data_IF_248203497041
#
_entry.id   IF_248203497041
#
_cell.length_a   1.000
_cell.length_b   1.000
_cell.length_c   1.000
_cell.angle_alpha   90.00
_cell.angle_beta   90.00
_cell.angle_gamma   90.00
#
_symmetry.space_group_name_H-M   'P 1'
#
loop_
_entity.id
_entity.type
_entity.pdbx_description
1 polymer ?
#
# COMPACT_ATOMS: atom_id res chain seq x y z
N UNK A 1 17.93 8.53 -19.44
CA UNK A 1 18.48 9.28 -17.90
C UNK A 1 17.27 9.25 -16.49
N UNK A 2 16.05 9.57 -16.96
CA UNK A 2 15.05 9.82 -15.88
C UNK A 2 14.56 8.20 -15.39
N UNK A 3 14.31 7.45 -16.26
CA UNK A 3 13.82 5.97 -16.18
C UNK A 3 15.12 5.06 -15.28
N UNK A 4 16.53 5.23 -15.69
CA UNK A 4 17.56 4.77 -14.92
C UNK A 4 17.84 5.24 -13.66
N UNK A 5 16.97 7.26 -13.60
CA UNK A 5 17.39 7.14 -12.26
C UNK A 5 16.40 6.08 -11.54
N UNK A 6 15.56 6.39 -11.86
CA UNK A 6 14.25 5.81 -11.00
C UNK A 6 14.07 4.62 -10.41
N UNK A 7 15.34 3.89 -11.32
CA UNK A 7 15.42 2.51 -11.17
C UNK A 7 16.75 2.18 -10.20
N UNK A 8 17.72 3.01 -10.59
CA UNK A 8 18.17 2.85 -9.32
C UNK A 8 17.54 3.54 -7.91
N UNK A 9 17.12 4.11 -7.81
CA UNK A 9 15.93 4.64 -6.64
C UNK A 9 15.70 3.70 -6.19
N UNK A 10 14.59 2.70 -6.64
CA UNK A 10 13.99 1.76 -6.58
C UNK A 10 15.33 0.84 -5.48
N UNK A 11 16.17 0.54 -6.29
CA UNK A 11 17.23 -1.20 -5.90
C UNK A 11 17.95 -0.41 -4.93
N UNK A 12 18.56 0.96 -4.91
CA UNK A 12 19.58 1.91 -3.62
C UNK A 12 19.24 2.66 -2.98
N UNK A 13 18.22 3.39 -3.89
CA UNK A 13 17.92 4.85 -3.37
C UNK A 13 17.02 5.30 -2.19
N UNK A 14 16.02 4.08 -1.99
CA UNK A 14 15.39 3.85 -0.64
C UNK A 14 15.75 3.72 0.69
N UNK A 15 15.23 4.87 1.32
CA UNK A 15 16.44 4.87 2.74
C UNK A 15 16.23 3.81 3.58
N UNK A 16 17.75 3.15 3.73
CA UNK A 16 17.86 1.91 4.78
C UNK A 16 16.32 2.02 5.91
N UNK A 17 15.34 1.63 6.27
CA UNK A 17 15.02 1.18 6.83
C UNK A 17 15.15 0.12 7.55
N UNK A 18 15.13 -0.33 8.62
CA UNK A 18 15.03 -2.31 8.92
C UNK A 18 13.81 -2.66 8.13
N UNK A 19 13.80 -3.53 7.61
CA UNK A 19 13.00 -4.36 6.67
C UNK A 19 11.57 -5.01 8.02
N UNK A 20 10.90 -3.98 7.56
CA UNK A 20 9.16 -4.36 8.47
C UNK A 20 9.27 -5.91 8.36
N UNK A 21 9.01 -6.56 9.96
CA UNK A 21 9.01 -7.86 9.60
C UNK A 21 7.78 -8.59 9.15
N UNK A 22 6.94 -8.15 8.47
CA UNK A 22 5.67 -8.43 7.77
C UNK A 22 5.38 -8.08 6.23
N UNK A 23 6.03 -7.34 5.93
CA UNK A 23 6.06 -6.20 4.66
C UNK A 23 7.33 -5.97 3.99
N UNK A 24 8.68 -6.41 4.50
CA UNK A 24 9.73 -6.51 4.28
C UNK A 24 10.01 -4.90 3.46
N UNK A 25 10.37 -4.39 2.78
CA UNK A 25 11.27 -3.52 2.44
C UNK A 25 10.02 -2.39 2.10
N UNK A 26 10.26 -1.13 1.71
CA UNK A 26 9.73 -0.23 0.68
C UNK A 26 9.39 -0.34 -0.88
N UNK A 27 8.93 -0.29 -1.76
CA UNK A 27 9.08 -0.37 -3.17
C UNK A 27 8.87 0.89 -3.96
N UNK A 28 9.57 1.10 -5.20
CA UNK A 28 9.05 2.08 -6.11
C UNK A 28 9.17 1.28 -7.40
N UNK A 29 7.92 1.41 -8.35
CA UNK A 29 7.90 0.89 -10.02
C UNK A 29 7.10 1.87 -10.48
N UNK A 30 7.34 2.03 -11.75
CA UNK A 30 7.29 2.74 -12.81
C UNK A 30 6.11 2.41 -13.46
N UNK A 31 5.02 3.20 -13.58
CA UNK A 31 2.93 2.47 -13.67
C UNK A 31 3.05 2.47 -15.33
N UNK A 32 3.32 4.00 -15.76
CA UNK A 32 2.96 4.49 -17.09
C UNK A 32 4.17 5.55 -17.74
N UNK A 33 3.99 5.01 -19.20
CA UNK A 33 5.17 6.47 -19.58
C UNK A 33 4.29 6.57 -21.03
N UNK A 34 4.33 8.07 -21.14
CA UNK A 34 3.55 8.48 -22.04
C UNK A 34 4.35 9.40 -22.85
N UNK A 35 4.97 9.82 -23.85
CA UNK A 35 5.85 10.75 -24.94
C UNK A 35 5.68 10.55 -26.19
N UNK A 36 6.04 11.18 -27.17
CA UNK A 36 5.93 11.84 -28.57
C UNK A 36 4.26 11.37 -29.18
N UNK A 37 4.52 11.95 -30.62
CA UNK A 37 3.47 11.41 -31.59
C UNK A 37 3.63 11.30 -32.88
N UNK A 38 5.07 11.04 -33.23
CA UNK A 38 5.24 9.98 -34.54
C UNK A 38 6.81 9.65 -34.62
N UNK A 39 6.88 8.69 -35.03
CA UNK A 39 8.28 8.09 -35.32
C UNK A 39 9.66 9.17 -35.79
N UNK A 40 8.99 9.85 -36.71
CA UNK A 40 10.12 10.57 -37.36
C UNK A 40 9.96 12.27 -36.40
N UNK A 41 9.52 12.50 -35.27
CA UNK A 41 9.01 13.75 -34.78
C UNK A 41 9.95 13.08 -33.17
N UNK A 42 10.62 14.41 -32.77
CA UNK A 42 11.65 14.44 -31.65
C UNK A 42 10.40 14.59 -30.78
N UNK A 43 9.76 14.05 -29.51
CA UNK A 43 8.93 14.21 -28.34
C UNK A 43 9.51 15.75 -27.65
N UNK A 44 8.48 16.59 -27.35
CA UNK A 44 8.74 17.80 -26.57
C UNK A 44 8.68 17.59 -25.13
N UNK A 45 7.54 16.58 -24.63
CA UNK A 45 7.56 16.24 -23.41
C UNK A 45 7.57 14.42 -23.06
N UNK A 46 7.90 14.15 -22.00
CA UNK A 46 7.51 12.72 -21.31
C UNK A 46 6.89 12.69 -20.67
N UNK A 47 5.96 12.10 -19.95
CA UNK A 47 5.37 11.64 -18.49
C UNK A 47 5.71 10.60 -18.05
N UNK A 48 6.00 10.35 -16.84
CA UNK A 48 6.36 9.11 -16.34
C UNK A 48 5.23 9.02 -14.83
N UNK A 49 4.57 8.04 -14.79
CA UNK A 49 3.85 8.18 -13.79
C UNK A 49 4.35 6.99 -12.70
N UNK A 50 4.87 7.00 -11.50
CA UNK A 50 5.17 5.94 -10.86
C UNK A 50 4.53 5.89 -9.71
N UNK A 51 4.58 4.55 -8.67
CA UNK A 51 3.61 4.44 -7.16
C UNK A 51 4.71 3.92 -6.26
N UNK A 52 4.92 4.47 -5.30
CA UNK A 52 6.09 4.39 -4.22
C UNK A 52 5.08 3.60 -3.03
N UNK A 53 5.94 2.27 -2.67
CA UNK A 53 4.56 2.23 -1.67
C UNK A 53 5.71 2.17 -0.24
N UNK A 54 4.88 2.55 0.56
CA UNK A 54 5.35 3.29 2.14
C UNK A 54 5.11 1.78 2.97
N UNK A 55 6.41 2.13 3.68
CA UNK A 55 6.10 0.84 5.44
C UNK A 55 5.45 1.87 6.07
N UNK A 56 4.52 1.28 6.93
CA UNK A 56 4.02 2.03 8.48
C UNK A 56 4.97 2.96 9.26
N UNK A 57 5.06 4.28 9.38
CA UNK A 57 5.71 4.52 10.05
C UNK A 57 7.16 5.60 8.96
N UNK A 58 6.62 5.49 7.79
CA UNK A 58 7.09 6.68 6.35
C UNK A 58 6.56 7.50 6.50
N UNK A 59 6.31 8.72 6.13
CA UNK A 59 6.04 9.90 5.64
C UNK A 59 5.81 9.95 4.54
N UNK A 60 4.82 10.19 3.78
CA UNK A 60 4.39 10.34 2.70
C UNK A 60 5.00 11.78 1.72
N UNK A 61 4.90 13.02 2.25
CA UNK A 61 5.56 14.17 1.98
C UNK A 61 6.95 13.67 1.86
N UNK A 62 7.78 13.47 2.70
CA UNK A 62 9.18 13.23 3.11
C UNK A 62 9.51 12.30 1.82
N UNK A 63 8.86 11.10 2.00
CA UNK A 63 8.82 9.97 0.66
C UNK A 63 8.77 10.34 -0.77
N UNK A 64 7.87 11.19 -0.88
CA UNK A 64 7.71 11.76 -2.30
C UNK A 64 8.76 13.17 -2.84
N UNK A 65 9.39 13.80 -1.72
CA UNK A 65 10.71 15.03 -1.77
C UNK A 65 11.90 14.19 -2.09
N UNK A 66 12.03 13.10 -1.52
CA UNK A 66 12.94 12.39 -1.78
C UNK A 66 13.65 11.65 -2.88
N UNK A 67 12.40 11.36 -3.99
CA UNK A 67 12.35 10.54 -5.26
C UNK A 67 12.54 11.91 -5.98
N UNK A 68 11.94 12.65 -5.80
CA UNK A 68 12.06 14.18 -6.51
C UNK A 68 13.37 14.51 -6.34
N UNK A 69 13.84 14.99 -5.29
CA UNK A 69 15.92 15.61 -4.78
C UNK A 69 16.31 14.42 -5.56
N UNK A 70 16.27 13.31 -5.72
CA UNK A 70 17.02 11.82 -5.75
C UNK A 70 16.75 12.05 -7.79
N UNK A 71 15.80 11.98 -8.12
CA UNK A 71 16.01 12.39 -9.98
C UNK A 71 16.43 13.64 -9.93
N UNK A 72 15.79 14.77 -10.04
CA UNK A 72 16.09 15.85 -10.37
C UNK A 72 18.25 16.30 -10.12
N UNK A 73 18.71 15.62 -8.84
CA UNK A 73 20.15 15.54 -8.93
C UNK A 73 20.83 14.62 -9.71
N UNK A 74 20.27 13.93 -10.66
CA UNK A 74 20.71 12.87 -11.31
C UNK A 74 20.69 13.17 -12.87
N UNK A 75 19.26 13.66 -13.04
CA UNK A 75 19.15 13.74 -14.50
C UNK A 75 19.37 15.01 -15.06
N UNK A 76 20.17 15.21 -16.64
CA UNK A 76 21.41 16.29 -16.84
C UNK A 76 20.47 17.62 -17.21
N UNK A 77 20.75 18.01 -18.24
CA UNK A 77 19.92 19.65 -17.82
C UNK A 77 18.43 20.15 -18.31
N UNK A 78 17.60 18.82 -18.68
CA UNK A 78 16.71 18.45 -18.78
C UNK A 78 15.27 19.40 -17.37
N UNK A 79 14.69 19.95 -17.97
CA UNK A 79 13.57 20.49 -17.28
C UNK A 79 12.22 19.29 -17.00
N UNK A 80 12.64 18.99 -15.47
CA UNK A 80 11.91 17.93 -15.16
C UNK A 80 10.61 19.34 -14.23
N UNK A 81 9.44 18.39 -14.46
CA UNK A 81 7.89 19.17 -14.02
C UNK A 81 7.82 17.40 -12.85
N UNK A 82 7.73 18.02 -11.31
CA UNK A 82 7.05 17.28 -10.65
C UNK A 82 5.81 17.72 -9.92
N UNK A 83 4.97 16.61 -10.36
CA UNK A 83 3.21 16.79 -9.67
C UNK A 83 3.09 16.20 -8.20
N UNK A 84 2.51 16.60 -7.98
CA UNK A 84 1.77 15.97 -6.08
C UNK A 84 1.21 14.85 -6.99
N UNK A 85 2.03 13.52 -5.52
CA UNK A 85 1.09 12.53 -5.94
C UNK A 85 -0.58 12.82 -5.72
N UNK A 86 -1.37 11.75 -6.79
CA UNK A 86 -2.62 11.80 -6.93
C UNK A 86 -3.26 11.07 -5.72
N UNK A 87 -2.55 9.92 -4.82
CA UNK A 87 -3.06 9.43 -3.95
C UNK A 87 -1.74 9.43 -2.76
N UNK A 88 -2.16 9.55 -1.54
CA UNK A 88 -1.21 9.32 -0.45
C UNK A 88 -1.76 8.40 0.94
N UNK A 89 -1.08 7.26 0.44
CA UNK A 89 -1.98 6.04 1.36
C UNK A 89 -0.62 5.97 2.45
N UNK A 90 -0.64 6.26 4.03
CA UNK A 90 -0.11 5.59 4.84
C UNK A 90 -0.12 4.41 5.06
N UNK A 91 0.91 3.29 5.36
CA UNK A 91 1.03 2.13 6.27
C UNK A 91 0.01 1.90 7.46
N UNK A 92 -0.63 1.23 7.64
CA UNK A 92 -1.38 0.68 8.39
C UNK A 92 -0.57 0.29 9.93
N UNK A 93 0.00 1.22 10.78
CA UNK A 93 0.34 1.08 12.08
C UNK A 93 -0.07 0.17 12.68
N UNK A 94 0.86 -0.57 13.41
CA UNK A 94 0.78 -1.95 14.32
C UNK A 94 -0.01 -1.58 16.00
N UNK A 95 0.76 -0.61 16.73
CA UNK A 95 0.72 -0.37 17.93
C UNK A 95 -0.68 0.06 18.03
N UNK A 96 -1.60 0.87 17.32
CA UNK A 96 -2.99 1.50 17.16
C UNK A 96 -3.43 0.38 17.42
N UNK A 97 -3.42 -0.76 16.48
CA UNK A 97 -4.35 -1.75 16.28
C UNK A 97 -4.11 -3.16 16.88
N UNK A 98 -3.49 -3.12 17.70
CA UNK A 98 -3.06 -4.78 18.14
C UNK A 98 -4.37 -4.93 19.75
N UNK A 99 -5.08 -4.41 19.80
CA UNK A 99 -6.07 -4.86 20.71
C UNK A 99 -7.29 -5.34 19.78
N UNK A 100 -7.59 -4.17 18.61
CA UNK A 100 -8.75 -4.51 17.72
C UNK A 100 -8.35 -5.56 16.91
N UNK A 101 -7.19 -5.83 16.22
CA UNK A 101 -6.75 -6.77 15.78
C UNK A 101 -6.15 -8.48 16.61
N UNK A 102 -6.08 -8.31 17.68
CA UNK A 102 -6.21 -9.59 19.02
C UNK A 102 -7.79 -9.77 18.60
N UNK A 103 -8.58 -9.04 18.93
CA UNK A 103 -9.60 -9.72 19.86
C UNK A 103 -10.27 -9.95 18.38
N UNK A 104 -10.19 -9.68 17.13
CA UNK A 104 -10.72 -9.99 15.85
C UNK A 104 -10.11 -11.32 15.36
N UNK A 105 -8.78 -11.90 15.67
CA UNK A 105 -8.22 -13.16 15.98
C UNK A 105 -8.40 -13.96 17.00
N UNK A 106 -9.08 -13.66 17.80
CA UNK A 106 -9.82 -14.33 19.12
C UNK A 106 -11.00 -15.16 18.13
N UNK A 107 -12.00 -13.85 17.85
CA UNK A 107 -12.80 -14.24 16.97
C UNK A 107 -12.94 -15.53 15.75
N UNK A 108 -11.93 -15.44 14.81
CA UNK A 108 -11.59 -15.65 14.28
C UNK A 108 -11.21 -17.33 14.26
N UNK A 109 -10.64 -17.82 15.82
CA UNK A 109 -10.27 -18.90 16.19
C UNK A 109 -11.23 -19.58 16.34
N UNK A 110 -12.14 -19.12 16.69
CA UNK A 110 -13.79 -19.71 17.89
C UNK A 110 -14.40 -20.45 16.49
N UNK A 111 -14.04 -19.58 15.20
CA UNK A 111 -14.78 -20.08 13.92
C UNK A 111 -13.75 -21.14 13.15
N UNK A 112 -12.89 -21.77 13.45
CA UNK A 112 -11.91 -23.15 13.07
C UNK A 112 -11.08 -22.29 12.41
N UNK A 113 -10.32 -20.96 12.21
CA UNK A 113 -9.42 -20.78 11.55
C UNK A 113 -8.03 -20.19 12.35
N UNK A 114 -7.13 -20.11 11.36
CA UNK A 114 -5.83 -19.60 12.24
C UNK A 114 -5.91 -18.47 12.94
N UNK A 115 -6.54 -17.42 13.07
CA UNK A 115 -6.76 -16.14 13.44
C UNK A 115 -5.17 -15.36 13.18
N UNK A 116 -4.09 -15.32 12.15
CA UNK A 116 -3.01 -15.23 12.03
C UNK A 116 -2.90 -14.42 11.37
N UNK A 117 -2.01 -12.80 11.85
CA UNK A 117 -1.95 -11.19 11.45
C UNK A 117 -0.99 -11.52 10.15
N UNK A 118 -1.09 -11.27 9.10
CA UNK A 118 -0.27 -11.37 7.84
C UNK A 118 0.11 -9.75 7.59
N UNK A 119 1.15 -9.36 6.88
CA UNK A 119 1.29 -7.97 5.99
C UNK A 119 1.11 -8.35 4.48
N UNK A 120 0.97 -7.21 4.01
CA UNK A 120 -0.13 -7.51 2.75
C UNK A 120 0.41 -6.00 1.72
N UNK A 121 1.57 -6.22 0.74
CA UNK A 121 2.16 -5.09 0.25
C UNK A 121 0.87 -4.29 -0.60
N UNK A 122 0.04 -3.96 -0.08
CA UNK A 122 -1.28 -3.30 -1.16
C UNK A 122 -1.62 -2.25 0.38
N UNK A 123 -2.51 -1.45 -0.61
CA UNK A 123 -3.16 0.13 0.41
C UNK A 123 -4.64 -0.52 0.78
N UNK A 124 -5.05 0.42 1.68
CA UNK A 124 -6.13 0.20 2.18
C UNK A 124 -6.68 1.67 2.90
N UNK A 125 -7.89 2.02 3.04
CA UNK A 125 -8.32 2.68 4.16
C UNK A 125 -7.77 3.04 5.87
N UNK A 126 -7.82 1.39 5.55
CA UNK A 126 -7.06 1.48 7.23
C UNK A 126 -6.26 2.16 7.75
N UNK A 127 -5.24 2.23 6.53
CA UNK A 127 -3.90 3.23 6.98
C UNK A 127 -4.31 4.88 7.31
N UNK A 128 -4.98 5.36 6.90
CA UNK A 128 -5.86 6.73 6.68
C UNK A 128 -6.62 6.63 8.04
N UNK A 129 -7.65 5.90 7.97
CA UNK A 129 -8.35 5.68 9.63
C UNK A 129 -7.51 5.66 10.77
N UNK A 130 -6.27 5.01 10.70
CA UNK A 130 -5.76 4.89 11.75
C UNK A 130 -4.48 6.07 11.90
N UNK A 131 -4.32 6.83 10.96
CA UNK A 131 -3.25 7.96 10.77
C UNK A 131 -4.39 9.33 11.79
N UNK A 132 -5.51 8.97 11.79
CA UNK A 132 -6.61 9.78 11.84
C UNK A 132 -6.94 9.64 13.82
N UNK A 133 -6.36 8.30 13.95
CA UNK A 133 -6.07 7.74 15.84
C UNK A 133 -7.23 6.86 15.82
N UNK A 134 -8.39 6.52 14.62
CA UNK A 134 -9.16 5.48 14.99
C UNK A 134 -8.60 4.34 14.48
N UNK A 135 -8.41 3.24 15.59
CA UNK A 135 -7.97 1.95 15.29
C UNK A 135 -8.69 1.16 13.79
N UNK A 136 -8.08 0.59 13.19
CA UNK A 136 -8.81 -0.13 12.12
C UNK A 136 -7.67 -1.60 11.80
N UNK A 137 -8.70 -2.60 11.45
CA UNK A 137 -8.22 -3.79 10.66
C UNK A 137 -8.21 -3.99 9.60
N UNK A 138 -7.77 -4.65 8.84
CA UNK A 138 -8.11 -5.02 7.21
C UNK A 138 -8.32 -6.77 6.87
N UNK A 139 -9.62 -7.01 7.43
CA UNK A 139 -10.31 -8.11 7.37
C UNK A 139 -11.24 -8.48 6.23
N UNK A 140 -11.51 -10.00 5.46
CA UNK A 140 -11.86 -10.03 4.45
C UNK A 140 -11.64 -11.59 4.23
N UNK A 141 -12.58 -12.43 3.10
CA UNK A 141 -12.69 -13.60 2.86
C UNK A 141 -12.00 -13.77 1.60
N UNK A 142 -11.76 -14.56 1.20
CA UNK A 142 -11.07 -14.86 -0.45
C UNK A 142 -9.08 -15.04 -0.66
N UNK A 143 -9.11 -14.30 -1.34
CA UNK A 143 -7.67 -14.29 -2.21
C UNK A 143 -7.30 -13.08 -3.03
N UNK A 144 -6.38 -12.39 -2.39
CA UNK A 144 -5.56 -11.16 -3.45
C UNK A 144 -5.32 -11.41 -4.66
N UNK A 145 -4.87 -13.00 -4.54
CA UNK A 145 -4.25 -13.11 -6.63
C UNK A 145 -5.49 -13.16 -7.53
N UNK A 146 -6.52 -13.23 -6.32
CA UNK A 146 -8.13 -12.87 -7.35
C UNK A 146 -8.56 -11.78 -7.99
N UNK A 147 -8.06 -10.35 -7.20
CA UNK A 147 -8.41 -9.17 -6.94
C UNK A 147 -7.86 -8.64 -8.02
N UNK A 148 -8.47 -7.46 -8.60
CA UNK A 148 -8.42 -7.42 -10.24
C UNK A 148 -7.76 -8.02 -11.35
N UNK A 149 -8.28 -9.46 -11.33
CA UNK A 149 -8.32 -10.23 -12.13
C UNK A 149 -9.17 -9.92 -13.34
N UNK A 150 -9.37 -10.34 -14.76
CA UNK A 150 -9.98 -10.68 -15.13
C UNK A 150 -11.58 -10.97 -15.41
N UNK A 151 -11.60 -12.29 -14.66
CA UNK A 151 -12.71 -13.09 -14.17
C UNK A 151 -12.47 -12.93 -12.48
N UNK A 152 -12.46 -11.48 -11.96
CA UNK A 152 -12.89 -11.05 -10.53
C UNK A 152 -13.83 -12.51 -10.02
N UNK A 153 -13.96 -12.94 -8.76
CA UNK A 153 -14.96 -14.31 -8.30
C UNK A 153 -13.99 -14.03 -6.36
N UNK A 154 -15.06 -15.24 -5.55
CA UNK A 154 -15.30 -14.98 -4.72
C UNK A 154 -15.79 -16.44 -4.42
N UNK A 155 -15.51 -17.80 -3.79
CA UNK A 155 -16.23 -18.60 -3.27
C UNK A 155 -17.56 -18.07 -2.02
N UNK A 156 -18.61 -18.74 -2.11
CA UNK A 156 -20.14 -18.17 -1.49
C UNK A 156 -19.78 -18.79 -0.09
N UNK A 157 -19.00 -19.95 0.43
CA UNK A 157 -18.65 -20.46 1.58
C UNK A 157 -18.10 -19.37 2.31
N UNK A 158 -16.87 -18.97 1.54
CA UNK A 158 -15.48 -18.12 2.25
C UNK A 158 -16.54 -17.13 2.38
N UNK A 159 -17.38 -16.47 1.64
CA UNK A 159 -18.40 -15.00 2.15
C UNK A 159 -19.14 -15.46 3.38
N UNK A 160 -19.74 -16.48 3.61
CA UNK A 160 -20.78 -16.78 4.73
C UNK A 160 -19.27 -16.90 5.50
N UNK A 161 -18.79 -17.76 5.44
CA UNK A 161 -17.54 -17.59 6.83
C UNK A 161 -17.34 -16.15 7.67
N UNK A 162 -16.71 -15.63 6.62
CA UNK A 162 -16.47 -14.35 7.06
C UNK A 162 -17.77 -12.99 7.37
N UNK A 163 -18.97 -13.56 6.75
CA UNK A 163 -20.23 -12.89 7.57
C UNK A 163 -20.40 -13.18 9.09
N UNK A 164 -20.48 -14.91 9.39
CA UNK A 164 -20.41 -15.42 10.64
C UNK A 164 -18.83 -14.51 11.56
N UNK A 165 -17.70 -14.72 11.09
CA UNK A 165 -17.04 -13.98 11.91
C UNK A 165 -17.35 -12.65 12.32
N UNK A 166 -17.83 -11.98 11.44
CA UNK A 166 -18.01 -9.91 11.79
C UNK A 166 -19.43 -10.25 12.41
N UNK A 167 -20.10 -11.30 12.49
CA UNK A 167 -21.38 -11.03 13.10
C UNK A 167 -21.22 -11.17 14.57
N UNK A 168 -20.17 -12.26 15.08
CA UNK A 168 -19.71 -12.70 16.35
C UNK A 168 -18.71 -11.62 16.74
N UNK A 169 -17.70 -10.94 15.43
CA UNK A 169 -17.40 -10.44 16.27
C UNK A 169 -17.56 -8.64 16.47
N UNK A 170 -19.06 -8.00 16.05
CA UNK A 170 -19.78 -6.94 16.42
C UNK A 170 -20.40 -7.53 17.65
N UNK A 171 -21.21 -8.72 17.84
CA UNK A 171 -21.75 -9.22 19.02
C UNK A 171 -20.77 -9.18 20.49
N UNK A 172 -19.90 -9.51 20.02
CA UNK A 172 -18.33 -9.74 21.37
C UNK A 172 -18.11 -8.42 21.76
N UNK A 173 -18.54 -7.39 21.38
CA UNK A 173 -18.02 -5.71 21.75
C UNK A 173 -18.34 -5.63 22.58
N UNK A 174 -17.56 -5.04 23.38
CA UNK A 174 -18.10 -4.80 24.99
C UNK A 174 -19.16 -3.51 24.69
N UNK A 175 -20.56 -3.59 25.39
CA UNK A 175 -21.35 -2.25 25.67
C UNK A 175 -20.75 -1.12 26.24
N UNK A 176 -20.65 -0.42 25.50
CA UNK A 176 -20.20 0.94 26.25
C UNK A 176 -21.07 1.67 27.85
N UNK A 177 -20.30 0.78 29.13
CA UNK A 177 -20.73 1.55 30.53
C UNK A 177 -20.22 2.86 30.39
#
# INVERSE_FOLDING_TARGET
HVLTALENYAERGLPAAPEHPLLGGSTLSVGTIHGGISVNTVPDECTIEIDRRLLPGESSDVAWQHVCDYVTQRVGPHKIIQDEPFLRSPGLPADRNSELAQRLSEVIREHGHLGKQIGVPFGTDAGILAAAGIPAVVFGPGSIQQAHTHDEWIDTSSLEQACAVLTSFCQSCPTST
#
